data_IF_868379740413
#
_entry.id   IF_868379740413
#
_cell.length_a   1.000
_cell.length_b   1.000
_cell.length_c   1.000
_cell.angle_alpha   90.00
_cell.angle_beta   90.00
_cell.angle_gamma   90.00
#
_symmetry.space_group_name_H-M   'P 1'
#
loop_
_entity.id
_entity.type
_entity.pdbx_description
1 polymer ?
#
# COMPACT_ATOMS: atom_id res chain seq x y z
N UNK A 1 -12.55 0.93 -14.22
CA UNK A 1 -10.74 0.94 -14.17
C UNK A 1 -10.69 1.39 -12.91
N UNK A 2 -9.62 0.50 -12.07
CA UNK A 2 -9.62 0.75 -10.93
C UNK A 2 -8.57 2.35 -10.78
N UNK A 3 -8.79 3.08 -9.50
CA UNK A 3 -7.67 3.90 -8.75
C UNK A 3 -6.64 3.24 -8.27
N UNK A 4 -5.71 3.86 -9.49
CA UNK A 4 -4.04 3.32 -8.74
C UNK A 4 -4.10 4.28 -7.59
N UNK A 5 -3.51 3.81 -6.45
CA UNK A 5 -3.30 4.40 -4.93
C UNK A 5 -1.87 4.08 -4.34
N UNK A 6 -1.31 5.02 -4.33
CA UNK A 6 0.31 4.79 -3.33
C UNK A 6 0.04 5.24 -1.97
N UNK A 7 0.89 4.47 -1.13
CA UNK A 7 0.60 4.25 0.61
C UNK A 7 1.81 4.99 0.85
N UNK A 8 1.78 6.48 1.28
CA UNK A 8 3.38 6.72 2.16
C UNK A 8 3.21 6.70 3.34
N UNK A 9 3.93 6.03 4.12
CA UNK A 9 3.14 5.81 5.63
C UNK A 9 2.74 4.12 6.21
N UNK A 10 3.39 3.38 5.52
CA UNK A 10 2.62 2.00 6.13
C UNK A 10 2.43 1.68 7.52
N UNK A 11 2.42 2.61 8.66
CA UNK A 11 1.90 2.56 10.06
C UNK A 11 0.46 2.27 10.35
N UNK A 12 0.12 2.01 11.88
CA UNK A 12 -1.05 1.97 12.22
C UNK A 12 -2.83 1.80 10.75
N UNK A 13 -2.48 3.57 10.48
CA UNK A 13 -3.22 4.10 9.02
C UNK A 13 -2.92 3.24 7.92
N UNK A 14 -2.11 3.03 7.35
CA UNK A 14 -1.55 2.43 6.00
C UNK A 14 -2.31 1.08 5.77
N UNK A 15 -2.10 0.26 6.88
CA UNK A 15 -2.00 -1.22 7.13
C UNK A 15 -3.55 -0.78 7.21
N UNK A 16 -4.27 -0.27 7.68
CA UNK A 16 -5.90 -0.36 7.47
C UNK A 16 -6.49 -0.09 6.39
N UNK A 17 -5.97 0.88 5.93
CA UNK A 17 -6.46 1.26 4.26
C UNK A 17 -6.20 -0.05 3.54
N UNK A 18 -4.91 -0.34 3.57
CA UNK A 18 -4.71 -2.01 2.78
C UNK A 18 -5.15 -2.77 2.93
N UNK A 19 -5.97 -3.26 4.18
CA UNK A 19 -6.55 -4.02 4.26
C UNK A 19 -7.96 -4.08 4.11
N UNK A 20 -8.59 -2.79 3.98
CA UNK A 20 -10.04 -2.22 3.50
C UNK A 20 -9.73 -2.25 1.79
N UNK A 21 -8.76 -1.45 1.48
CA UNK A 21 -8.27 -1.59 -0.39
C UNK A 21 -8.17 -3.60 -0.85
N UNK A 22 -7.71 -3.90 -0.10
CA UNK A 22 -7.53 -5.09 -0.93
C UNK A 22 -8.50 -5.81 -1.39
N UNK A 23 -9.89 -5.42 -0.74
CA UNK A 23 -11.42 -6.11 -0.71
C UNK A 23 -11.96 -5.26 -1.58
N UNK A 24 -11.48 -4.13 -2.41
CA UNK A 24 -12.09 -3.19 -2.87
C UNK A 24 -11.27 -3.21 -4.43
N UNK A 25 -12.36 -3.80 -5.18
CA UNK A 25 -12.13 -3.96 -6.78
C UNK A 25 -11.97 -2.85 -7.08
N UNK A 26 -12.60 -1.44 -6.96
CA UNK A 26 -12.00 -0.21 -7.31
C UNK A 26 -11.06 0.57 -6.87
N UNK A 27 -10.22 0.03 -6.59
CA UNK A 27 -8.97 0.49 -5.29
C UNK A 27 -7.59 -0.46 -5.79
N UNK A 28 -6.41 -0.18 -6.95
CA UNK A 28 -5.26 -0.79 -6.85
C UNK A 28 -4.18 -0.10 -6.21
N UNK A 29 -3.83 -1.19 -5.01
CA UNK A 29 -2.46 -0.23 -3.82
C UNK A 29 -1.17 -0.52 -5.10
N UNK A 30 -1.08 0.37 -5.43
CA UNK A 30 0.54 0.13 -6.76
C UNK A 30 1.82 -0.16 -5.78
N UNK A 31 2.18 1.02 -4.92
CA UNK A 31 2.96 1.36 -4.41
C UNK A 31 3.02 1.18 -2.40
N UNK A 32 4.07 0.99 -1.33
CA UNK A 32 4.38 1.39 -0.51
C UNK A 32 5.12 2.20 0.27
N UNK A 33 5.17 3.46 0.23
CA UNK A 33 6.55 3.26 0.99
C UNK A 33 6.54 3.58 2.84
N UNK A 34 7.46 3.50 3.29
CA UNK A 34 7.62 3.46 5.08
C UNK A 34 8.96 3.67 5.37
N UNK A 35 9.39 4.12 6.71
CA UNK A 35 10.26 4.02 7.27
C UNK A 35 11.12 2.94 8.20
N UNK A 36 10.14 1.81 8.03
CA UNK A 36 10.29 0.89 8.87
C UNK A 36 10.55 -0.52 8.34
N UNK A 37 10.92 -1.77 8.38
CA UNK A 37 11.22 -2.75 7.31
C UNK A 37 10.09 -3.41 7.51
N UNK A 38 9.52 -3.46 5.77
CA UNK A 38 8.00 -3.92 5.78
C UNK A 38 7.95 -5.26 5.65
N UNK A 39 9.11 -5.93 6.12
CA UNK A 39 8.70 -7.55 6.03
C UNK A 39 9.37 -7.64 4.72
N UNK A 40 10.90 -8.66 4.49
CA UNK A 40 10.95 -9.16 3.09
C UNK A 40 9.53 -9.37 1.95
N UNK A 41 9.46 -8.48 0.43
CA UNK A 41 8.55 -8.52 -0.20
C UNK A 41 7.19 -7.62 -0.07
N UNK A 42 7.34 -6.11 -0.34
CA UNK A 42 6.40 -5.26 -0.88
C UNK A 42 7.15 -4.70 -1.60
N UNK A 43 7.09 -4.86 -2.68
CA UNK A 43 6.60 -3.97 -4.18
C UNK A 43 7.39 -2.87 -4.08
N UNK A 44 8.28 -2.89 -4.75
CA UNK A 44 9.36 -2.03 -5.37
C UNK A 44 9.91 -0.60 -5.14
N UNK A 45 10.43 -0.59 -4.66
CA UNK A 45 11.32 0.71 -4.52
C UNK A 45 11.17 1.72 -5.69
N UNK A 46 9.87 2.72 -5.57
CA UNK A 46 10.28 3.83 -5.86
C UNK A 46 10.53 5.00 -5.03
N UNK A 47 11.85 5.42 -4.68
CA UNK A 47 12.75 5.72 -4.91
C UNK A 47 14.16 5.16 -3.90
#
# INVERSE_FOLDING_TARGET
MATQVAINGFGRIGRSFYRLAYKDDDIEVVAINDLAPLGHWIIWRIF
#
